data_IF_079290906421
#
_entry.id   IF_079290906421
#
_cell.length_a   1.000
_cell.length_b   1.000
_cell.length_c   1.000
_cell.angle_alpha   90.00
_cell.angle_beta   90.00
_cell.angle_gamma   90.00
#
_symmetry.space_group_name_H-M   'P 1'
#
loop_
_entity.id
_entity.type
_entity.pdbx_description
1 polymer ?
#
# COMPACT_ATOMS: atom_id res chain seq x y z
N UNK A 1 35.70 -7.36 -30.94
CA UNK A 1 34.96 -6.02 -31.10
C UNK A 1 34.36 -5.06 -30.01
N UNK A 2 34.81 -4.84 -29.46
CA UNK A 2 34.48 -3.61 -28.10
C UNK A 2 32.91 -3.00 -28.02
N UNK A 3 32.51 -2.47 -29.66
CA UNK A 3 31.76 -2.12 -30.14
C UNK A 3 30.33 -3.57 -29.94
N UNK A 4 31.04 -4.30 -30.30
CA UNK A 4 30.26 -5.52 -30.44
C UNK A 4 29.56 -5.91 -29.14
N UNK A 5 30.69 -5.64 -28.05
CA UNK A 5 29.98 -6.10 -26.46
C UNK A 5 29.33 -4.82 -26.07
N UNK A 6 29.20 -3.63 -26.69
CA UNK A 6 28.66 -3.00 -26.29
C UNK A 6 27.00 -3.38 -27.01
N UNK A 7 26.80 -3.47 -28.17
CA UNK A 7 25.83 -3.72 -28.36
C UNK A 7 24.74 -5.03 -28.64
N UNK A 8 26.15 -6.08 -28.05
CA UNK A 8 25.15 -7.76 -27.34
C UNK A 8 25.04 -7.84 -26.16
N UNK A 9 25.98 -7.13 -25.39
CA UNK A 9 25.78 -7.46 -23.90
C UNK A 9 24.27 -7.00 -23.09
N UNK A 10 23.52 -7.62 -22.59
CA UNK A 10 22.35 -7.02 -22.13
C UNK A 10 22.96 -6.27 -21.02
N UNK A 11 23.74 -5.18 -20.97
CA UNK A 11 24.19 -4.61 -19.92
C UNK A 11 25.28 -5.41 -18.82
N UNK A 12 25.63 -4.44 -17.87
CA UNK A 12 26.45 -4.98 -16.98
C UNK A 12 26.13 -6.22 -16.09
N UNK A 13 24.70 -6.55 -15.58
CA UNK A 13 24.06 -7.17 -15.38
C UNK A 13 23.13 -8.28 -16.03
N UNK A 14 23.13 -8.08 -17.55
CA UNK A 14 22.20 -8.46 -18.39
C UNK A 14 20.80 -8.47 -18.74
N UNK A 15 20.64 -7.88 -17.51
CA UNK A 15 18.60 -7.62 -17.78
C UNK A 15 18.70 -5.81 -18.33
N UNK A 16 19.51 -4.78 -18.21
CA UNK A 16 19.81 -3.40 -18.77
C UNK A 16 18.91 -3.19 -20.01
N UNK A 17 19.48 -4.10 -20.83
CA UNK A 17 18.24 -3.81 -22.13
C UNK A 17 16.85 -3.92 -22.12
N UNK A 18 16.39 -4.93 -21.08
CA UNK A 18 15.43 -5.58 -20.97
C UNK A 18 14.44 -4.16 -20.08
N UNK A 19 15.15 -3.74 -19.40
CA UNK A 19 14.79 -2.32 -18.45
C UNK A 19 14.66 -1.14 -19.29
N UNK A 20 15.35 -1.01 -20.17
CA UNK A 20 15.52 0.33 -21.50
C UNK A 20 14.20 -0.30 -22.13
N UNK A 21 14.18 -1.08 -22.70
CA UNK A 21 12.86 -1.40 -23.25
C UNK A 21 11.40 -1.33 -22.81
N UNK A 22 11.54 -1.85 -21.39
CA UNK A 22 10.24 -1.91 -20.44
C UNK A 22 9.84 -0.28 -20.54
N UNK A 23 10.93 0.66 -20.65
CA UNK A 23 10.59 2.04 -20.14
C UNK A 23 10.13 2.33 -21.53
N UNK A 24 10.61 2.16 -22.61
CA UNK A 24 10.39 2.89 -23.79
C UNK A 24 9.01 2.21 -24.76
N UNK A 25 8.81 1.11 -24.22
CA UNK A 25 7.49 0.24 -25.29
C UNK A 25 6.81 0.03 -24.19
N UNK A 26 5.85 1.04 -23.01
CA UNK A 26 4.95 0.98 -22.41
C UNK A 26 3.69 1.00 -23.42
N UNK A 27 3.29 1.46 -24.33
CA UNK A 27 2.08 1.91 -25.10
C UNK A 27 2.76 0.70 -26.57
N UNK A 28 3.37 0.30 -27.08
CA UNK A 28 3.46 -0.82 -27.68
C UNK A 28 2.28 -1.70 -27.70
N UNK A 29 2.07 -2.19 -26.42
CA UNK A 29 2.32 -3.47 -25.60
C UNK A 29 0.50 -3.59 -25.24
N UNK A 30 0.12 -2.50 -25.43
CA UNK A 30 -1.37 -2.22 -25.54
C UNK A 30 -2.63 -3.39 -26.10
N UNK A 31 -2.20 -3.62 -27.25
CA UNK A 31 -2.99 -4.46 -28.16
C UNK A 31 -2.37 -5.70 -28.31
N UNK A 32 -0.78 -6.05 -28.22
CA UNK A 32 -0.17 -7.35 -28.47
C UNK A 32 0.19 -7.98 -26.92
N UNK A 33 0.85 -8.88 -27.16
CA UNK A 33 2.21 -10.35 -26.77
C UNK A 33 3.28 -10.12 -27.26
N UNK A 34 4.05 -10.05 -26.18
CA UNK A 34 5.71 -10.37 -26.54
C UNK A 34 6.36 -11.53 -25.71
N UNK A 35 6.66 -12.35 -26.86
CA UNK A 35 7.79 -13.57 -26.62
C UNK A 35 9.38 -12.72 -25.73
N UNK A 36 9.37 -12.92 -24.66
CA UNK A 36 10.78 -12.96 -24.34
C UNK A 36 11.70 -14.38 -23.88
N UNK A 37 12.97 -14.36 -24.93
CA UNK A 37 13.57 -15.24 -24.83
C UNK A 37 14.70 -15.09 -23.37
N UNK A 38 14.85 -15.35 -22.54
CA UNK A 38 16.08 -15.12 -21.17
C UNK A 38 16.59 -16.49 -21.05
N UNK A 39 17.79 -15.96 -20.23
CA UNK A 39 18.78 -16.97 -19.71
C UNK A 39 18.55 -16.82 -18.37
N UNK A 40 18.90 -18.16 -17.77
CA UNK A 40 18.68 -18.27 -15.94
C UNK A 40 20.23 -17.27 -15.54
N UNK A 41 21.08 -17.17 -16.42
CA UNK A 41 22.27 -16.04 -16.31
C UNK A 41 21.84 -14.22 -16.46
N UNK A 42 21.07 -14.26 -16.78
CA UNK A 42 20.25 -13.15 -16.84
C UNK A 42 19.44 -12.64 -15.65
N UNK A 43 19.77 -13.28 -14.38
CA UNK A 43 18.72 -12.91 -12.90
C UNK A 43 17.15 -13.04 -13.35
N UNK A 44 16.89 -14.06 -13.95
CA UNK A 44 15.21 -14.36 -14.18
C UNK A 44 14.28 -13.51 -13.18
N UNK A 45 14.32 -13.42 -12.03
CA UNK A 45 13.73 -12.92 -11.15
C UNK A 45 13.93 -11.70 -10.72
N UNK A 46 14.34 -10.78 -11.10
CA UNK A 46 14.88 -9.52 -12.09
C UNK A 46 14.69 -8.92 -12.84
N UNK A 47 14.62 -9.60 -13.85
CA UNK A 47 13.85 -9.37 -15.02
C UNK A 47 12.29 -9.71 -14.77
N UNK A 48 11.59 -10.40 -13.81
CA UNK A 48 10.32 -10.14 -13.63
C UNK A 48 9.78 -9.05 -12.62
N UNK A 49 10.69 -8.61 -12.18
CA UNK A 49 10.77 -7.57 -11.15
C UNK A 49 10.29 -6.22 -11.90
N UNK A 50 11.38 -6.23 -12.64
CA UNK A 50 11.55 -5.26 -13.92
C UNK A 50 10.24 -4.79 -14.70
N UNK A 51 9.84 -6.25 -15.00
CA UNK A 51 8.77 -6.46 -16.04
C UNK A 51 7.60 -5.74 -15.17
N UNK A 52 7.05 -6.02 -14.06
CA UNK A 52 5.51 -6.27 -13.22
C UNK A 52 6.13 -4.52 -12.98
N UNK A 53 7.09 -4.07 -12.91
CA UNK A 53 7.10 -2.54 -12.32
C UNK A 53 6.98 -1.47 -13.95
N UNK A 54 7.35 -2.21 -14.54
CA UNK A 54 6.73 -1.26 -16.02
C UNK A 54 5.03 -1.26 -16.47
N UNK A 55 4.70 -2.44 -15.27
CA UNK A 55 2.71 -2.80 -15.83
C UNK A 55 2.96 -4.08 -16.51
N UNK A 56 3.73 -4.51 -16.90
CA UNK A 56 3.46 -5.96 -17.34
C UNK A 56 3.22 -7.00 -16.58
N UNK A 57 2.23 -7.72 -17.06
CA UNK A 57 1.98 -9.18 -16.75
C UNK A 57 3.34 -9.97 -17.72
N UNK A 58 4.10 -10.69 -16.87
CA UNK A 58 4.83 -11.13 -17.28
C UNK A 58 5.14 -12.99 -16.82
N UNK A 59 4.73 -13.53 -17.61
CA UNK A 59 4.48 -15.41 -17.10
C UNK A 59 5.60 -16.10 -17.90
N UNK A 60 6.24 -17.28 -17.62
CA UNK A 60 7.00 -18.19 -18.06
C UNK A 60 5.85 -19.04 -18.48
N UNK A 61 6.53 -19.57 -20.03
CA UNK A 61 5.24 -20.32 -20.60
C UNK A 61 6.33 -21.45 -21.37
N UNK A 62 7.64 -21.28 -21.44
CA UNK A 62 8.46 -22.60 -21.52
C UNK A 62 9.62 -22.17 -20.40
N UNK A 63 10.33 -23.86 -20.67
CA UNK A 63 11.60 -23.77 -20.02
C UNK A 63 12.41 -24.59 -20.46
N UNK A 64 14.01 -24.76 -21.08
CA UNK A 64 14.99 -25.62 -21.83
C UNK A 64 16.32 -25.66 -21.20
N UNK A 65 16.63 -26.59 -20.46
CA UNK A 65 18.17 -26.59 -20.32
C UNK A 65 19.08 -27.11 -21.46
N UNK A 66 19.69 -26.13 -21.35
CA UNK A 66 20.90 -26.55 -22.05
C UNK A 66 22.29 -26.32 -21.85
N UNK A 67 23.50 -26.67 -22.59
CA UNK A 67 24.61 -27.04 -22.16
C UNK A 67 24.91 -25.28 -20.95
N UNK A 68 25.23 -25.27 -19.51
CA UNK A 68 25.74 -24.45 -18.51
C UNK A 68 24.18 -23.58 -18.80
N UNK A 69 23.67 -23.32 -19.15
CA UNK A 69 22.35 -22.52 -18.79
C UNK A 69 20.72 -23.06 -18.56
N UNK A 70 19.83 -22.15 -18.35
CA UNK A 70 18.39 -23.02 -18.92
C UNK A 70 18.10 -21.39 -19.23
N UNK A 71 17.13 -22.02 -20.74
CA UNK A 71 16.40 -20.81 -21.26
C UNK A 71 14.93 -21.11 -21.15
N UNK A 72 14.78 -19.76 -20.61
CA UNK A 72 13.41 -19.53 -20.12
C UNK A 72 12.40 -18.73 -21.31
N UNK A 73 11.47 -19.36 -22.07
CA UNK A 73 9.99 -18.38 -22.65
C UNK A 73 9.41 -17.91 -21.69
N UNK A 74 8.48 -16.39 -21.81
CA UNK A 74 8.51 -15.85 -20.84
C UNK A 74 7.08 -14.92 -21.99
N UNK A 75 5.85 -14.89 -21.96
CA UNK A 75 4.81 -13.59 -22.43
C UNK A 75 4.74 -12.29 -21.44
N UNK A 76 4.72 -11.20 -22.21
CA UNK A 76 4.65 -9.88 -21.82
C UNK A 76 3.74 -9.62 -22.31
N UNK A 77 2.67 -9.26 -21.70
CA UNK A 77 1.69 -8.36 -21.97
C UNK A 77 1.29 -7.12 -21.12
N UNK A 78 0.43 -6.36 -21.11
CA UNK A 78 0.51 -4.60 -20.58
C UNK A 78 -0.85 -5.78 -19.58
N UNK A 79 -1.11 -5.38 -18.57
CA UNK A 79 -1.67 -5.88 -17.16
C UNK A 79 -2.98 -5.94 -17.59
N UNK A 80 -3.91 -7.28 -17.79
CA UNK A 80 -5.31 -6.91 -18.32
C UNK A 80 -6.30 -5.44 -17.64
N UNK A 81 -6.08 -5.61 -16.84
CA UNK A 81 -6.67 -4.24 -15.56
C UNK A 81 -6.64 -3.52 -15.77
N UNK A 82 -5.24 -2.95 -16.84
CA UNK A 82 -5.00 -1.76 -16.62
C UNK A 82 -5.24 -1.27 -17.99
N UNK A 83 -5.28 -2.00 -18.80
CA UNK A 83 -6.18 -2.35 -20.23
C UNK A 83 -7.52 -1.72 -20.58
N UNK A 84 -8.14 -2.33 -18.96
CA UNK A 84 -9.98 -2.27 -18.97
C UNK A 84 -9.81 -0.27 -18.41
N UNK A 85 -8.72 0.20 -17.68
CA UNK A 85 -9.45 1.70 -17.51
C UNK A 85 -8.87 2.75 -18.36
N UNK A 86 -10.31 2.96 -18.37
CA UNK A 86 -10.10 3.92 -19.48
C UNK A 86 -9.94 5.31 -18.81
N UNK A 87 -9.51 6.70 -19.33
CA UNK A 87 -9.17 7.98 -19.39
C UNK A 87 -8.19 8.40 -18.00
N UNK A 88 -7.80 7.16 -17.38
CA UNK A 88 -6.09 7.55 -16.63
C UNK A 88 -4.78 7.02 -16.62
N UNK A 89 -3.92 8.49 -17.20
CA UNK A 89 -2.75 8.86 -17.78
C UNK A 89 -1.81 8.58 -16.84
N UNK A 90 -0.32 8.50 -17.46
CA UNK A 90 0.88 8.26 -16.66
C UNK A 90 0.68 7.55 -15.84
N UNK A 91 0.55 6.46 -15.88
CA UNK A 91 0.42 5.12 -15.49
C UNK A 91 1.58 4.25 -14.55
N UNK A 92 2.04 4.67 -13.94
CA UNK A 92 3.40 3.81 -13.39
C UNK A 92 3.66 2.72 -11.76
N UNK A 93 4.33 1.77 -11.57
CA UNK A 93 4.30 0.98 -10.95
C UNK A 93 4.70 1.88 -9.35
N UNK A 94 3.77 1.73 -8.45
CA UNK A 94 4.00 2.27 -6.93
C UNK A 94 5.09 1.63 -5.86
N UNK A 95 4.09 0.51 -5.71
CA UNK A 95 4.60 -0.66 -5.06
C UNK A 95 3.99 -1.91 -5.16
N UNK A 96 4.91 -3.15 -4.91
CA UNK A 96 4.12 -4.27 -4.86
C UNK A 96 3.99 -5.26 -3.43
N UNK A 97 2.62 -4.98 -3.19
CA UNK A 97 1.67 -5.49 -1.77
C UNK A 97 2.57 -6.95 -1.88
N UNK A 98 1.98 -8.30 -0.74
CA UNK A 98 1.84 -9.50 -0.68
C UNK A 98 1.15 -10.03 -1.85
N UNK A 99 0.12 -9.47 -2.19
CA UNK A 99 -1.21 -9.76 -2.53
C UNK A 99 -1.82 -9.25 -4.01
N UNK A 100 -0.69 -7.83 -4.53
CA UNK A 100 -1.61 -7.37 -5.63
C UNK A 100 -0.43 -5.85 -5.76
N UNK A 101 -0.53 -5.11 -6.72
CA UNK A 101 0.36 -4.33 -7.46
C UNK A 101 -0.86 -3.05 -7.17
N UNK A 102 0.05 -2.38 -6.46
CA UNK A 102 -0.28 -0.67 -6.18
C UNK A 102 0.17 0.35 -7.39
N UNK A 103 -0.33 0.78 -8.22
CA UNK A 103 -0.07 1.87 -9.25
C UNK A 103 -0.34 3.01 -9.00
N UNK A 104 0.61 4.62 -9.39
CA UNK A 104 -0.10 5.40 -9.42
C UNK A 104 -0.31 5.92 -11.04
N UNK A 105 -0.91 7.23 -11.12
CA UNK A 105 -1.91 7.70 -12.54
C UNK A 105 -2.57 8.66 -12.27
N UNK A 106 -2.34 9.63 -13.31
CA UNK A 106 -3.78 10.50 -13.31
C UNK A 106 -4.96 10.66 -13.49
N UNK A 107 -6.16 11.10 -13.22
CA UNK A 107 -7.43 10.75 -13.76
C UNK A 107 -8.31 12.25 -13.50
N UNK A 108 -8.40 12.92 -14.21
CA UNK A 108 -9.53 14.11 -14.51
C UNK A 108 -8.29 15.65 -13.79
N UNK A 109 -6.98 14.99 -13.90
CA UNK A 109 -5.71 15.89 -13.50
C UNK A 109 -5.83 15.90 -12.07
N UNK A 110 -6.31 14.49 -11.50
CA UNK A 110 -5.65 14.60 -9.93
C UNK A 110 -5.02 13.11 -10.21
N UNK A 111 -4.62 13.46 -8.98
CA UNK A 111 -3.37 12.22 -8.96
C UNK A 111 -4.25 11.04 -8.08
N UNK A 112 -3.93 9.77 -8.73
CA UNK A 112 -4.49 8.44 -7.83
C UNK A 112 -3.73 7.55 -7.43
N UNK A 113 -3.99 6.47 -6.61
CA UNK A 113 -4.01 5.29 -6.46
C UNK A 113 -4.57 3.96 -7.26
N UNK A 114 -3.83 2.80 -7.71
CA UNK A 114 -4.64 1.86 -8.61
C UNK A 114 -4.21 0.70 -8.33
N UNK A 115 -5.25 0.34 -6.86
CA UNK A 115 -4.68 -1.10 -6.40
C UNK A 115 -5.39 -2.39 -7.43
N UNK A 116 -4.59 -3.27 -7.99
CA UNK A 116 -4.70 -4.17 -8.56
C UNK A 116 -4.29 -5.32 -8.01
N UNK A 117 -5.77 -6.46 -7.72
CA UNK A 117 -5.17 -7.75 -7.60
C UNK A 117 -4.91 -8.83 -8.17
N UNK A 118 -3.93 -9.87 -8.55
CA UNK A 118 -3.28 -10.13 -9.64
C UNK A 118 -4.02 -11.57 -9.36
N UNK A 119 -4.30 -12.24 -8.21
CA UNK A 119 -4.70 -13.61 -8.31
C UNK A 119 -6.24 -13.59 -7.00
N UNK A 120 -7.02 -13.21 -8.13
CA UNK A 120 -8.50 -12.60 -7.38
C UNK A 120 -8.99 -14.32 -6.93
N UNK A 121 -9.40 -14.58 -5.69
CA UNK A 121 -10.54 -15.74 -5.53
C UNK A 121 -11.67 -15.37 -5.65
N UNK A 122 -12.96 -16.04 -5.35
CA UNK A 122 -14.52 -15.98 -5.06
C UNK A 122 -14.81 -14.17 -5.21
N UNK A 123 -14.28 -13.71 -4.05
CA UNK A 123 -14.16 -11.94 -3.51
C UNK A 123 -12.72 -11.79 -3.37
N UNK A 124 -12.42 -10.89 -4.58
CA UNK A 124 -10.68 -10.41 -4.13
C UNK A 124 -10.87 -9.39 -2.60
N UNK A 125 -9.61 -8.90 -2.36
CA UNK A 125 -9.33 -8.35 -1.04
C UNK A 125 -9.64 -6.88 -1.41
N UNK A 126 -9.25 -6.49 -3.44
CA UNK A 126 -9.39 -5.33 -3.33
C UNK A 126 -11.01 -4.76 -3.20
N UNK A 127 -12.17 -6.32 -3.47
CA UNK A 127 -13.01 -5.81 -3.37
C UNK A 127 -13.71 -5.09 -1.87
N UNK A 128 -13.45 -6.44 -0.93
CA UNK A 128 -13.88 -5.72 0.16
C UNK A 128 -13.09 -4.37 0.66
N UNK A 129 -11.85 -3.72 0.25
CA UNK A 129 -11.45 -2.61 0.53
C UNK A 129 -12.44 -1.98 0.23
N UNK A 130 -13.08 -1.96 -1.33
CA UNK A 130 -13.81 -1.13 -1.86
C UNK A 130 -15.11 -0.92 -1.00
N UNK A 131 -15.60 -1.90 -0.63
CA UNK A 131 -16.46 -1.97 0.32
C UNK A 131 -16.54 -1.28 1.44
N UNK A 132 -15.47 -1.67 2.37
CA UNK A 132 -15.29 -0.93 3.66
C UNK A 132 -14.86 1.22 3.20
N UNK A 133 -14.29 1.14 2.33
CA UNK A 133 -13.90 2.68 1.44
C UNK A 133 -15.53 3.23 1.54
N UNK A 134 -16.33 2.68 1.34
CA UNK A 134 -17.13 3.19 0.50
C UNK A 134 -17.99 3.68 2.07
N UNK A 135 -18.11 2.90 2.85
CA UNK A 135 -18.39 3.28 4.28
C UNK A 135 -17.66 4.24 4.90
N UNK A 136 -16.10 3.62 4.88
CA UNK A 136 -15.52 5.33 6.09
C UNK A 136 -15.26 6.29 5.09
N UNK A 137 -15.50 6.42 3.79
CA UNK A 137 -15.26 7.75 3.31
C UNK A 137 -16.29 8.56 3.76
N UNK A 138 -17.42 8.47 3.79
CA UNK A 138 -18.93 8.81 4.63
C UNK A 138 -18.03 9.74 6.39
N UNK A 139 -17.30 9.07 6.51
CA UNK A 139 -16.75 9.20 7.92
C UNK A 139 -15.68 9.99 7.58
N UNK A 140 -15.01 10.50 6.30
CA UNK A 140 -13.69 10.70 6.15
C UNK A 140 -12.26 10.06 6.46
N UNK A 141 -12.72 8.95 6.58
CA UNK A 141 -11.48 8.26 7.00
C UNK A 141 -11.00 7.47 5.82
N UNK A 142 -9.62 7.47 5.39
CA UNK A 142 -9.37 6.50 4.52
C UNK A 142 -9.02 7.17 3.29
N UNK A 143 -8.33 6.63 1.91
CA UNK A 143 -8.56 8.19 0.76
C UNK A 143 -9.64 8.07 0.31
N UNK A 144 -9.80 8.99 -0.22
CA UNK A 144 -11.34 8.99 -1.28
C UNK A 144 -11.30 7.60 -2.50
N UNK A 145 -12.19 7.17 -2.65
CA UNK A 145 -13.02 5.88 -3.35
C UNK A 145 -13.34 6.64 -4.70
N UNK A 146 -13.05 6.65 -5.57
CA UNK A 146 -13.02 7.22 -7.42
C UNK A 146 -13.91 6.48 -7.80
N UNK A 147 -13.65 4.80 -8.00
CA UNK A 147 -13.92 4.19 -8.48
C UNK A 147 -13.39 2.27 -8.30
N UNK A 148 -14.19 1.61 -8.49
CA UNK A 148 -13.59 -0.02 -8.42
C UNK A 148 -15.04 -1.02 -9.17
N UNK A 149 -13.96 -2.15 -9.39
CA UNK A 149 -14.85 -3.02 -10.45
C UNK A 149 -13.89 -4.33 -9.85
N UNK A 150 -14.09 -5.12 -10.42
CA UNK A 150 -13.60 -6.78 -10.82
C UNK A 150 -11.80 -6.45 -10.13
N UNK A 151 -11.65 -6.70 -9.58
CA UNK A 151 -10.26 -7.26 -8.66
C UNK A 151 -9.50 -5.49 -9.02
N UNK A 152 -9.84 -4.55 -9.02
CA UNK A 152 -9.06 -3.10 -9.00
C UNK A 152 -9.89 -2.26 -8.08
N UNK A 153 -9.55 -1.15 -7.78
CA UNK A 153 -9.79 -0.54 -6.74
C UNK A 153 -9.10 1.15 -7.32
N UNK A 154 -9.49 1.89 -7.33
CA UNK A 154 -9.03 3.28 -7.87
C UNK A 154 -9.54 4.36 -6.36
N UNK A 155 -8.59 4.82 -6.03
CA UNK A 155 -8.52 5.82 -5.00
C UNK A 155 -8.11 7.00 -4.88
N UNK A 156 -8.34 8.33 -4.49
CA UNK A 156 -7.21 9.35 -4.21
C UNK A 156 -5.72 8.67 -4.08
N UNK A 157 -5.07 9.40 -4.72
CA UNK A 157 -3.19 9.21 -4.21
C UNK A 157 -2.89 9.92 -3.25
N UNK A 158 -2.49 9.23 -1.80
CA UNK A 158 -2.17 10.10 -0.65
C UNK A 158 -0.81 10.43 -0.65
N UNK A 159 -0.39 11.82 -0.78
CA UNK A 159 0.76 12.03 -0.63
C UNK A 159 1.22 12.42 0.80
N UNK A 160 1.89 11.36 1.15
CA UNK A 160 2.09 11.68 2.53
C UNK A 160 3.31 11.08 3.43
N UNK A 161 4.08 11.29 4.31
CA UNK A 161 5.17 11.12 5.15
C UNK A 161 4.80 9.36 5.93
N UNK A 162 5.53 9.08 6.27
CA UNK A 162 5.20 7.58 7.02
C UNK A 162 5.01 8.48 8.59
N UNK A 163 3.76 7.55 9.25
CA UNK A 163 3.59 8.09 11.05
C UNK A 163 5.20 8.03 11.66
N UNK A 164 6.45 7.04 11.38
CA UNK A 164 7.05 7.10 11.73
C UNK A 164 8.78 8.31 11.50
N UNK A 165 8.21 8.54 10.25
CA UNK A 165 9.09 9.49 10.06
C UNK A 165 8.94 10.94 10.30
N UNK A 166 7.30 10.88 10.21
CA UNK A 166 6.74 12.40 10.74
C UNK A 166 7.50 12.55 11.99
N UNK A 167 7.29 11.44 13.56
CA UNK A 167 7.70 12.05 14.56
C UNK A 167 9.02 12.46 14.24
N UNK A 168 9.99 11.84 13.68
CA UNK A 168 11.23 12.23 13.75
C UNK A 168 11.75 13.52 13.63
N UNK A 169 10.72 14.65 12.97
CA UNK A 169 11.55 16.00 12.64
C UNK A 169 10.18 16.76 13.44
N UNK A 170 8.72 16.21 13.25
CA UNK A 170 8.18 17.05 14.02
C UNK A 170 8.39 17.16 15.78
N UNK A 171 7.41 18.29 15.86
CA UNK A 171 7.54 19.01 16.96
C UNK A 171 6.28 18.34 18.47
N UNK A 172 6.22 18.31 19.45
CA UNK A 172 5.39 17.54 20.27
C UNK A 172 4.04 18.12 20.29
N UNK A 173 3.71 19.35 19.96
CA UNK A 173 2.06 19.89 19.51
C UNK A 173 1.69 19.05 18.30
N UNK A 174 2.24 19.31 17.24
CA UNK A 174 2.08 18.64 15.66
C UNK A 174 2.21 16.96 16.34
N UNK A 175 2.98 16.52 16.60
CA UNK A 175 2.48 14.95 16.90
C UNK A 175 1.42 14.40 17.77
N UNK A 176 1.24 15.41 18.75
CA UNK A 176 -0.13 15.62 19.71
C UNK A 176 -1.58 15.31 19.06
N UNK A 177 -1.41 16.26 18.06
CA UNK A 177 -2.32 16.86 16.90
C UNK A 177 -2.78 15.31 16.39
N UNK A 178 -2.32 14.82 15.45
CA UNK A 178 -1.67 14.01 14.69
C UNK A 178 -2.29 12.53 15.65
N UNK A 179 -1.82 12.12 16.58
CA UNK A 179 -2.50 11.12 17.69
C UNK A 179 -3.86 11.27 17.88
N UNK A 180 -4.39 12.40 18.03
CA UNK A 180 -5.25 12.41 18.65
C UNK A 180 -6.06 12.60 17.04
N UNK A 181 -5.73 12.76 16.13
CA UNK A 181 -6.61 12.61 14.74
C UNK A 181 -6.75 10.77 14.60
N UNK A 182 -5.90 10.50 14.73
CA UNK A 182 -5.28 8.97 14.97
C UNK A 182 -6.71 8.42 15.37
N UNK A 183 -6.70 8.59 16.77
CA UNK A 183 -7.70 8.19 17.92
C UNK A 183 -8.75 8.50 17.46
N UNK A 184 -9.29 9.89 17.09
CA UNK A 184 -10.82 10.27 16.63
C UNK A 184 -11.49 9.17 15.68
N UNK A 185 -10.19 8.73 14.34
CA UNK A 185 -10.76 8.06 13.22
C UNK A 185 -10.89 6.50 14.05
N UNK A 186 -10.13 5.81 15.05
CA UNK A 186 -10.11 4.62 15.34
C UNK A 186 -11.40 4.75 16.40
N UNK A 187 -12.02 5.46 16.69
CA UNK A 187 -13.36 5.74 17.75
C UNK A 187 -14.34 5.80 16.79
N UNK A 188 -14.46 6.33 15.58
CA UNK A 188 -15.52 6.35 14.86
C UNK A 188 -15.46 4.92 13.94
N UNK A 189 -14.90 4.31 13.88
CA UNK A 189 -14.20 2.94 13.17
C UNK A 189 -15.24 2.04 14.74
N UNK A 190 -14.84 2.11 15.50
CA UNK A 190 -15.60 1.48 16.71
C UNK A 190 -17.19 1.48 17.11
N UNK A 191 -17.18 2.84 16.56
CA UNK A 191 -18.81 2.85 16.65
C UNK A 191 -19.55 2.21 15.77
N UNK A 192 -19.18 2.25 14.05
CA UNK A 192 -19.42 1.58 13.59
C UNK A 192 -19.37 -0.09 13.65
N UNK A 193 -18.54 -0.71 14.44
CA UNK A 193 -18.39 -1.96 14.91
C UNK A 193 -17.50 -2.35 13.89
N UNK A 194 -16.68 -1.68 13.49
CA UNK A 194 -15.65 -2.42 12.06
C UNK A 194 -14.42 -2.34 12.69
N UNK A 195 -13.84 -3.44 12.76
CA UNK A 195 -11.93 -3.15 13.39
C UNK A 195 -11.19 -3.43 12.11
N UNK A 196 -9.86 -2.80 12.15
CA UNK A 196 -9.19 -2.44 10.78
C UNK A 196 -8.26 -3.64 11.08
N UNK A 197 -7.85 -4.46 12.40
CA UNK A 197 -7.15 -5.33 12.15
C UNK A 197 -5.91 -5.45 12.22
N UNK A 198 -5.38 -3.89 12.02
CA UNK A 198 -3.58 -3.62 11.94
C UNK A 198 -3.45 -2.23 12.79
N UNK A 199 -4.06 -2.26 13.98
CA UNK A 199 -3.93 -0.99 15.31
C UNK A 199 -3.15 -1.33 16.32
N UNK A 200 -2.17 -2.45 16.08
CA UNK A 200 -1.18 -2.92 17.31
C UNK A 200 0.18 -2.92 16.42
N UNK A 201 0.41 -2.50 15.53
CA UNK A 201 1.19 -2.43 14.67
C UNK A 201 1.06 -1.08 13.00
N UNK A 202 0.35 -0.34 13.20
CA UNK A 202 -0.07 0.77 12.62
C UNK A 202 1.19 1.49 11.67
N UNK A 203 2.39 1.12 11.95
CA UNK A 203 3.29 2.28 11.21
C UNK A 203 2.97 2.27 9.48
N UNK A 204 2.70 1.32 9.24
CA UNK A 204 3.37 1.21 7.48
C UNK A 204 1.58 1.83 6.97
N UNK A 205 0.51 1.67 8.11
CA UNK A 205 -0.71 1.75 7.49
C UNK A 205 -1.74 3.17 7.83
N UNK A 206 -0.32 4.14 8.21
CA UNK A 206 -0.72 5.49 8.53
C UNK A 206 0.10 6.40 7.39
N UNK A 207 -0.55 7.51 7.07
CA UNK A 207 0.56 8.83 6.41
C UNK A 207 0.43 9.51 6.45
N UNK A 208 1.09 10.60 7.12
CA UNK A 208 0.29 11.54 7.60
C UNK A 208 0.75 13.10 6.39
N UNK A 209 -0.60 13.54 5.91
CA UNK A 209 -0.72 14.83 5.10
C UNK A 209 -0.71 16.48 5.77
N UNK A 210 -0.59 16.83 4.71
CA UNK A 210 -0.78 18.46 5.32
C UNK A 210 -2.08 18.80 5.96
N UNK A 211 -3.25 17.85 6.00
CA UNK A 211 -4.32 17.94 6.31
C UNK A 211 -4.63 16.95 7.78
N UNK A 212 -3.81 16.33 7.87
CA UNK A 212 -3.99 15.36 8.70
C UNK A 212 -3.39 14.08 8.80
N UNK A 213 -3.79 13.35 9.59
CA UNK A 213 -3.76 11.47 9.41
C UNK A 213 -4.57 10.78 8.21
N UNK A 214 -3.91 9.76 7.57
CA UNK A 214 -4.68 9.25 6.70
C UNK A 214 -4.50 7.65 6.87
N UNK A 215 -5.09 6.93 7.21
CA UNK A 215 -5.08 4.97 7.42
C UNK A 215 -5.24 4.66 6.28
N UNK A 216 -4.66 3.98 5.58
CA UNK A 216 -4.46 3.14 4.39
C UNK A 216 -4.74 1.85 4.41
N UNK A 217 -4.96 0.75 3.91
CA UNK A 217 -5.18 -0.53 3.84
C UNK A 217 -6.14 -1.23 4.34
N UNK A 218 -7.17 -1.21 4.21
CA UNK A 218 -8.69 -1.00 4.60
C UNK A 218 -8.79 -3.29 4.13
N UNK A 219 -7.87 -3.30 3.55
CA UNK A 219 -8.23 -5.42 3.26
C UNK A 219 -8.75 -6.36 4.01
N UNK A 220 -7.95 -6.09 5.61
CA UNK A 220 -8.54 -6.88 6.54
C UNK A 220 -10.02 -6.63 7.58
N UNK A 221 -10.28 -5.55 7.49
CA UNK A 221 -11.03 -4.78 8.03
C UNK A 221 -12.09 -6.09 8.00
N UNK A 222 -13.46 -5.94 9.23
CA UNK A 222 -14.27 -7.18 9.61
C UNK A 222 -15.19 -6.02 10.52
N UNK A 223 -16.24 -6.28 10.55
CA UNK A 223 -17.68 -6.31 10.90
C UNK A 223 -17.54 -6.87 12.46
N UNK A 224 -17.45 -6.84 13.69
CA UNK A 224 -17.61 -7.10 15.29
C UNK A 224 -18.11 -6.14 16.04
N UNK A 225 -18.63 -6.81 16.94
CA UNK A 225 -19.37 -6.24 18.11
C UNK A 225 -18.19 -5.89 19.24
N UNK A 226 -16.98 -6.45 19.02
CA UNK A 226 -16.29 -5.65 20.12
C UNK A 226 -14.90 -5.53 19.14
N UNK A 227 -15.07 -4.15 18.74
CA UNK A 227 -13.99 -3.48 18.22
C UNK A 227 -12.90 -3.27 18.55
N UNK A 228 -11.83 -3.34 18.39
CA UNK A 228 -10.61 -2.97 19.04
C UNK A 228 -9.42 -2.07 18.30
N UNK A 229 -10.15 -1.00 17.62
CA UNK A 229 -9.25 -0.09 17.28
C UNK A 229 -8.27 0.94 18.54
N UNK A 230 -9.20 1.52 19.00
CA UNK A 230 -8.99 2.50 20.31
C UNK A 230 -7.76 1.94 20.93
N UNK A 231 -8.24 0.44 21.21
CA UNK A 231 -7.48 -0.33 22.49
C UNK A 231 -6.26 -0.95 21.88
N UNK A 232 -6.20 -1.22 20.90
CA UNK A 232 -5.11 -1.75 20.08
C UNK A 232 -3.61 -0.30 20.20
N UNK A 233 -4.24 0.84 20.00
CA UNK A 233 -3.44 2.44 19.42
C UNK A 233 -2.97 2.17 21.07
N UNK A 234 -4.22 2.63 22.05
CA UNK A 234 -3.43 2.88 23.43
C UNK A 234 -2.45 1.83 23.47
N UNK A 235 -2.33 0.26 22.78
CA UNK A 235 -0.96 -0.75 23.25
C UNK A 235 0.04 0.14 22.47
N UNK A 236 0.19 0.07 21.38
CA UNK A 236 1.26 0.36 19.99
C UNK A 236 1.31 1.69 20.63
N UNK A 237 1.09 2.65 21.47
CA UNK A 237 1.83 4.01 21.97
C UNK A 237 2.54 4.01 23.12
N UNK A 238 2.39 2.87 24.39
CA UNK A 238 2.60 2.44 24.85
C UNK A 238 3.63 1.62 25.44
N UNK A 239 4.04 0.60 23.57
CA UNK A 239 5.05 -0.12 24.05
C UNK A 239 5.98 -0.17 22.96
N UNK A 240 7.13 -0.56 23.01
CA UNK A 240 8.09 -0.60 21.48
C UNK A 240 9.17 0.88 21.01
N UNK A 241 9.56 0.74 20.02
CA UNK A 241 10.43 2.01 19.67
C UNK A 241 9.49 3.08 19.21
N UNK A 242 8.55 3.10 18.86
CA UNK A 242 7.41 4.25 18.51
C UNK A 242 7.58 4.90 20.06
N UNK A 243 6.90 4.43 21.34
CA UNK A 243 6.93 4.93 22.40
C UNK A 243 8.06 5.82 22.70
N UNK A 244 9.25 5.38 22.89
CA UNK A 244 10.57 5.98 22.90
C UNK A 244 10.93 7.08 21.97
N UNK A 245 10.62 6.75 20.78
CA UNK A 245 10.37 8.14 19.59
C UNK A 245 9.67 9.46 20.17
N UNK A 246 8.22 8.96 20.70
CA UNK A 246 7.36 10.25 21.56
C UNK A 246 8.12 10.80 22.79
N UNK A 247 8.88 9.76 23.42
CA UNK A 247 9.44 10.18 24.79
C UNK A 247 10.55 11.16 24.32
N UNK A 248 11.47 10.71 22.92
CA UNK A 248 12.52 11.70 22.65
C UNK A 248 12.05 13.46 22.39
N UNK A 249 11.19 13.40 21.90
CA UNK A 249 9.88 14.34 21.12
C UNK A 249 9.24 15.11 22.37
N UNK A 250 9.94 14.97 23.81
CA UNK A 250 8.64 15.38 25.04
C UNK A 250 7.56 15.00 24.92
N UNK A 251 6.61 13.98 24.06
CA UNK A 251 5.76 13.60 24.28
C UNK A 251 5.57 11.81 25.28
N UNK A 252 5.66 11.85 26.65
CA UNK A 252 5.38 10.77 27.23
C UNK A 252 4.06 10.24 27.69
N UNK A 253 3.87 8.95 26.75
CA UNK A 253 2.10 8.73 27.03
C UNK A 253 2.49 7.50 28.48
N UNK A 254 1.78 7.75 29.12
CA UNK A 254 1.72 7.54 30.78
C UNK A 254 0.83 5.66 30.19
N UNK A 255 1.55 4.38 31.00
CA UNK A 255 1.18 3.50 30.56
C UNK A 255 -0.42 3.23 31.56
N UNK A 256 -0.86 4.28 32.05
CA UNK A 256 -2.32 4.60 32.73
C UNK A 256 -3.28 4.40 31.95
N UNK A 257 -2.84 4.76 30.59
CA UNK A 257 -3.81 5.40 29.45
C UNK A 257 -4.29 4.12 29.30
N UNK A 258 -3.78 2.26 29.59
CA UNK A 258 -4.36 1.46 29.18
C UNK A 258 -5.48 1.09 30.40
N UNK A 259 -5.51 1.45 31.66
CA UNK A 259 -6.27 1.81 32.36
C UNK A 259 -7.67 2.49 32.00
N UNK A 260 -7.98 3.58 30.95
CA UNK A 260 -8.68 4.00 30.38
C UNK A 260 -9.42 3.16 29.04
N UNK A 261 -8.28 2.92 28.32
CA UNK A 261 -8.72 1.49 27.28
C UNK A 261 -9.23 0.50 27.83
N UNK A 262 -9.24 -0.36 29.14
CA UNK A 262 -9.76 -1.14 29.47
C UNK A 262 -11.64 -0.88 29.80
N UNK A 263 -11.51 0.98 30.58
CA UNK A 263 -13.05 1.14 31.03
C UNK A 263 -13.84 1.19 29.48
N UNK A 264 -12.70 1.72 28.70
CA UNK A 264 -13.50 2.18 27.02
C UNK A 264 -14.16 1.11 26.57
N UNK A 265 -13.16 0.16 26.58
CA UNK A 265 -13.70 -1.29 25.92
C UNK A 265 -14.81 -2.01 26.50
N UNK A 266 -15.12 -1.92 27.84
CA UNK A 266 -16.42 -1.90 28.41
C UNK A 266 -17.56 -1.12 27.96
N UNK A 267 -17.49 -0.08 28.16
CA UNK A 267 -18.06 1.00 27.66
C UNK A 267 -17.96 2.18 26.68
N UNK A 268 -17.90 1.81 25.49
CA UNK A 268 -17.14 2.70 24.55
C UNK A 268 -17.47 4.51 24.02
N UNK A 269 -18.02 4.70 25.25
CA UNK A 269 -18.88 6.24 25.54
C UNK A 269 -18.01 7.26 25.06
N UNK A 270 -18.74 8.34 24.57
CA UNK A 270 -17.73 9.57 24.39
C UNK A 270 -17.01 10.18 25.61
N UNK A 271 -17.46 9.91 26.51
CA UNK A 271 -16.92 10.29 28.43
C UNK A 271 -15.41 9.20 27.86
N UNK A 272 -15.58 7.78 27.99
CA UNK A 272 -14.35 7.08 28.07
C UNK A 272 -13.22 7.22 27.22
N UNK A 273 -13.94 7.56 25.97
CA UNK A 273 -12.92 8.23 24.93
C UNK A 273 -12.28 9.31 24.95
N UNK A 274 -12.85 10.08 25.47
CA UNK A 274 -12.35 11.44 25.98
C UNK A 274 -11.28 11.11 26.98
N UNK A 275 -11.32 10.57 28.14
CA UNK A 275 -10.53 10.37 29.01
C UNK A 275 -8.96 10.11 28.35
N UNK A 276 -9.57 9.31 27.31
CA UNK A 276 -7.98 8.40 26.73
C UNK A 276 -7.18 9.79 25.87
N UNK A 277 -7.92 10.49 25.71
CA UNK A 277 -7.21 11.46 24.83
C UNK A 277 -6.74 13.03 26.08
N UNK A 278 -7.08 12.77 26.85
CA UNK A 278 -6.39 13.44 28.31
C UNK A 278 -4.78 13.21 28.39
N UNK A 279 -4.83 11.76 28.06
CA UNK A 279 -3.68 11.56 27.98
C UNK A 279 -2.49 11.80 26.99
N UNK A 280 -2.90 12.73 26.27
CA UNK A 280 -2.14 12.58 25.43
C UNK A 280 -1.67 14.32 25.33
#
# INVERSE_FOLDING_TARGET
PQESALATSGGKHGYEILERFSRKKKDILMNGMILFLISSLTNPAKVESIMIDHGFTFKRVAKQKVSFEELYVYTAEKNPIIKRLKGIKNINFLAKGHRGIVYSGTYKGKDIAIKVDLNPGAVSRVDMESRWLKILNKKKIGPKMLHSGKDFLIMEYIDGEKLFDYVQHSNKNQIRHVIQDIFRQCYEMDLLQINKEEMHHPVKHILITTDGARMIDFERCRKTLDPKNVTQFCQFLTSGSFAYGLENKGLIINKRILKFAQKYKNDPSRKNFDTILEEI
#
